data_IF_728978123385
#
_entry.id   IF_728978123385
#
_cell.length_a   1.000
_cell.length_b   1.000
_cell.length_c   1.000
_cell.angle_alpha   90.00
_cell.angle_beta   90.00
_cell.angle_gamma   90.00
#
_symmetry.space_group_name_H-M   'P 1'
#
loop_
_entity.id
_entity.type
_entity.pdbx_description
1 polymer ?
#
# COMPACT_ATOMS: atom_id res chain seq x y z
N UNK A 1 0.11 10.19 17.38
CA UNK A 1 1.41 10.26 16.52
C UNK A 1 1.24 8.35 16.25
N UNK A 2 0.67 7.83 17.11
CA UNK A 2 0.51 6.18 16.54
C UNK A 2 -0.87 6.11 15.52
N UNK A 3 -1.71 7.07 15.88
CA UNK A 3 -2.99 7.09 14.48
C UNK A 3 -2.55 7.11 13.54
N UNK A 4 -1.26 8.50 12.93
CA UNK A 4 -0.87 9.25 12.00
C UNK A 4 0.03 7.84 11.36
N UNK A 5 0.70 7.18 12.05
CA UNK A 5 1.72 5.73 11.68
C UNK A 5 0.26 4.64 11.33
N UNK A 6 0.02 4.45 12.06
CA UNK A 6 -1.02 3.23 11.80
C UNK A 6 -2.24 3.72 10.16
N UNK A 7 -2.61 5.22 10.01
CA UNK A 7 -3.09 5.55 8.78
C UNK A 7 -1.76 5.81 7.58
N UNK A 8 -1.10 6.09 7.65
CA UNK A 8 0.02 5.87 7.03
C UNK A 8 0.70 4.78 6.83
N UNK A 9 0.61 3.57 7.62
CA UNK A 9 0.65 2.11 7.13
C UNK A 9 -0.24 1.65 6.27
N UNK A 10 -2.07 2.08 6.95
CA UNK A 10 -3.04 1.60 5.74
C UNK A 10 -2.45 2.25 4.77
N UNK A 11 -2.67 3.32 4.12
CA UNK A 11 -2.15 4.55 2.87
C UNK A 11 -1.37 3.73 2.25
N UNK A 12 -0.16 2.77 2.66
CA UNK A 12 1.26 2.64 2.00
C UNK A 12 0.81 1.56 1.33
N UNK A 13 -0.80 0.74 1.34
CA UNK A 13 -1.06 -0.33 0.78
C UNK A 13 -1.03 -0.41 -0.67
N UNK A 14 -1.93 1.02 -1.16
CA UNK A 14 -2.01 1.49 -2.37
C UNK A 14 -1.06 1.82 -3.32
N UNK A 15 0.47 1.62 -2.82
CA UNK A 15 1.49 1.60 -3.65
C UNK A 15 2.04 0.05 -4.05
N UNK A 16 1.59 -0.75 -3.41
CA UNK A 16 1.72 -1.84 -3.69
C UNK A 16 0.42 -2.35 -4.93
N UNK A 17 -0.39 -1.93 -4.42
CA UNK A 17 -1.45 -2.19 -5.21
C UNK A 17 -1.68 -1.58 -6.27
N UNK A 18 -1.05 0.09 -6.65
CA UNK A 18 -1.24 0.49 -7.79
C UNK A 18 0.32 -0.14 -8.65
N UNK A 19 1.18 -1.00 -8.02
CA UNK A 19 2.45 -1.75 -8.63
C UNK A 19 1.53 -2.83 -9.39
N UNK A 20 0.76 -3.51 -8.52
CA UNK A 20 0.18 -4.91 -8.71
C UNK A 20 -0.92 -4.77 -10.08
N UNK A 21 -2.07 -3.82 -9.71
CA UNK A 21 -2.41 -3.64 -10.82
C UNK A 21 -1.72 -3.02 -12.11
N UNK A 22 -0.45 -2.55 -12.48
CA UNK A 22 0.11 -2.39 -13.42
C UNK A 22 1.05 -3.47 -13.71
N UNK A 23 0.98 -4.91 -13.56
CA UNK A 23 1.59 -6.05 -13.61
C UNK A 23 0.35 -6.76 -13.87
N UNK A 24 -0.69 -6.92 -13.58
CA UNK A 24 -1.71 -7.52 -13.92
C UNK A 24 -2.34 -7.66 -15.34
N UNK A 25 -2.59 -8.34 -16.30
CA UNK A 25 -3.47 -7.49 -17.52
C UNK A 25 -4.96 -7.51 -16.60
N UNK A 26 -5.46 -6.50 -16.56
CA UNK A 26 -7.08 -6.46 -16.37
C UNK A 26 -7.51 -5.57 -17.49
N UNK A 27 -8.93 -6.31 -17.76
CA UNK A 27 -9.60 -5.96 -19.13
C UNK A 27 -9.76 -4.24 -19.03
N UNK A 28 -9.91 -3.57 -17.96
CA UNK A 28 -10.01 -2.41 -17.59
C UNK A 28 -9.07 -1.51 -17.99
N UNK A 29 -7.69 -1.73 -18.68
CA UNK A 29 -6.86 -1.30 -18.92
C UNK A 29 -6.06 -1.24 -20.76
N UNK A 30 -7.21 -2.57 -21.57
CA UNK A 30 -7.25 -2.53 -22.88
C UNK A 30 -5.59 -3.27 -23.05
N UNK A 31 -4.24 -2.72 -21.81
CA UNK A 31 -3.42 -4.22 -22.44
C UNK A 31 -3.28 -5.32 -22.39
N UNK A 32 -2.13 -5.94 -23.24
CA UNK A 32 -1.82 -7.03 -22.66
C UNK A 32 -1.49 -7.62 -21.97
N UNK A 33 -0.65 -8.93 -21.70
CA UNK A 33 -0.28 -9.72 -20.35
C UNK A 33 0.95 -8.81 -20.02
N UNK A 34 1.05 -8.75 -18.90
CA UNK A 34 1.92 -7.86 -17.90
C UNK A 34 3.26 -8.77 -18.32
N UNK A 35 4.79 -8.79 -18.30
CA UNK A 35 5.52 -9.23 -18.90
C UNK A 35 6.12 -10.13 -17.36
N UNK A 36 6.38 -10.80 -17.06
CA UNK A 36 7.39 -11.25 -16.34
C UNK A 36 7.64 -10.54 -15.27
N UNK A 37 9.07 -10.01 -15.76
CA UNK A 37 9.48 -9.53 -14.86
C UNK A 37 8.81 -7.96 -14.15
N UNK A 38 7.66 -7.30 -15.04
CA UNK A 38 6.83 -6.32 -14.38
C UNK A 38 5.89 -7.35 -13.17
N UNK A 39 5.65 -8.38 -13.02
CA UNK A 39 4.93 -9.15 -11.93
C UNK A 39 6.10 -9.11 -10.94
N UNK A 40 7.06 -10.27 -11.30
CA UNK A 40 8.60 -10.24 -9.94
C UNK A 40 8.44 -8.79 -9.18
N UNK A 41 8.64 -7.35 -10.30
CA UNK A 41 8.58 -6.27 -9.63
C UNK A 41 7.71 -6.17 -8.91
N UNK A 42 6.22 -6.19 -8.91
CA UNK A 42 5.05 -6.14 -8.35
C UNK A 42 4.87 -6.82 -7.12
N UNK A 43 5.52 -8.24 -6.99
CA UNK A 43 5.42 -9.11 -6.41
C UNK A 43 6.78 -8.64 -5.06
N UNK A 44 7.76 -8.45 -5.36
CA UNK A 44 8.68 -7.27 -4.26
C UNK A 44 8.33 -6.04 -3.89
N UNK A 45 7.35 -5.33 -4.81
CA UNK A 45 6.65 -3.77 -4.16
C UNK A 45 5.52 -4.29 -2.87
N UNK A 46 4.86 -5.53 -2.88
CA UNK A 46 4.01 -6.19 -2.05
C UNK A 46 4.94 -6.72 -1.12
N UNK A 47 5.85 -7.40 -0.90
CA UNK A 47 6.37 -7.69 0.18
C UNK A 47 7.24 -6.77 0.71
N UNK A 48 7.91 -5.71 0.51
CA UNK A 48 8.83 -4.59 0.97
C UNK A 48 7.68 -3.57 1.96
N UNK A 49 6.51 -3.55 0.94
CA UNK A 49 4.72 -2.85 1.92
C UNK A 49 4.44 -3.57 2.94
N UNK A 50 4.26 -4.60 2.78
CA UNK A 50 4.23 -5.58 3.75
C UNK A 50 4.58 -5.60 5.31
N UNK A 51 6.16 -5.96 4.75
CA UNK A 51 6.87 -5.77 5.67
C UNK A 51 7.34 -3.98 6.31
N UNK A 52 7.08 -2.75 5.88
CA UNK A 52 7.05 -1.86 5.99
C UNK A 52 5.40 -1.57 6.70
N UNK A 53 4.75 -2.21 6.23
CA UNK A 53 3.12 -1.79 7.07
C UNK A 53 3.27 -2.46 8.39
N UNK A 54 3.67 -3.51 8.26
CA UNK A 54 3.55 -4.67 9.49
C UNK A 54 4.42 -4.23 10.84
N UNK A 55 5.47 -3.76 10.43
CA UNK A 55 6.57 -3.18 11.22
C UNK A 55 6.11 -1.78 12.15
N UNK A 56 5.52 -0.81 10.74
CA UNK A 56 4.82 0.13 11.26
C UNK A 56 3.41 0.54 12.12
N UNK A 57 2.58 -0.76 11.89
CA UNK A 57 1.37 -1.27 12.56
C UNK A 57 1.51 -1.72 13.80
N UNK A 58 2.41 -2.32 13.71
CA UNK A 58 2.46 -3.30 14.97
C UNK A 58 3.65 -2.28 16.28
N UNK A 59 4.65 -1.20 15.55
CA UNK A 59 5.14 -0.33 16.53
C UNK A 59 3.49 0.84 16.76
N UNK A 60 2.82 0.93 16.02
CA UNK A 60 1.97 1.80 16.46
C UNK A 60 0.88 1.36 17.44
N UNK A 61 0.13 0.37 17.28
CA UNK A 61 -0.64 -0.26 17.58
C UNK A 61 -0.68 -2.11 18.95
N UNK A 62 0.34 -1.98 18.70
CA UNK A 62 0.87 -3.45 19.77
C UNK A 62 0.28 -4.94 18.07
N UNK A 63 1.01 -5.97 18.66
CA UNK A 63 0.98 -7.18 17.65
C UNK A 63 -0.34 -7.41 17.01
N UNK A 64 -1.52 -7.74 17.86
CA UNK A 64 -2.60 -8.09 17.76
C UNK A 64 -3.55 -7.08 16.63
N UNK A 65 -3.69 -6.08 16.95
CA UNK A 65 -4.07 -4.52 16.41
C UNK A 65 -3.21 -4.58 15.13
N UNK A 66 -1.83 -4.86 14.77
CA UNK A 66 -1.44 -4.41 13.93
C UNK A 66 -1.62 -5.50 12.86
N UNK A 67 -1.31 -6.41 13.18
CA UNK A 67 -1.25 -7.82 12.21
C UNK A 67 -2.89 -7.71 11.78
N UNK A 68 -3.78 -7.11 12.45
CA UNK A 68 -5.49 -6.84 11.89
C UNK A 68 -5.74 -5.57 10.83
N UNK A 69 -5.16 -4.97 11.07
CA UNK A 69 -4.79 -3.58 10.35
C UNK A 69 -4.59 -3.68 8.87
N UNK A 70 -3.40 -4.61 9.07
CA UNK A 70 -2.77 -4.75 7.53
C UNK A 70 -3.53 -5.51 6.45
N UNK A 71 -4.34 -6.60 6.82
CA UNK A 71 -5.01 -7.48 6.11
C UNK A 71 -6.21 -6.53 5.84
N UNK A 72 -6.69 -5.75 6.52
CA UNK A 72 -8.57 -4.67 7.02
C UNK A 72 -7.78 -3.66 5.50
N UNK A 73 -6.28 -3.26 5.86
CA UNK A 73 -6.18 -2.40 5.12
C UNK A 73 -5.90 -2.67 3.66
N UNK A 74 -5.95 -3.79 3.26
CA UNK A 74 -5.49 -4.23 1.75
C UNK A 74 -6.76 -4.79 1.27
N UNK A 75 -7.59 -5.32 1.81
CA UNK A 75 -9.18 -5.37 1.50
C UNK A 75 -10.16 -4.51 1.23
N UNK A 76 -10.16 -3.02 2.26
CA UNK A 76 -10.81 -1.68 2.15
C UNK A 76 -10.05 -1.13 0.86
N UNK A 77 -8.97 -1.14 0.97
CA UNK A 77 -8.30 -0.10 -0.23
C UNK A 77 -7.89 -0.41 -1.76
N UNK A 78 -8.06 -1.92 -1.89
CA UNK A 78 -7.96 -3.06 -2.95
C UNK A 78 -9.49 -2.90 -3.41
N UNK A 79 -10.46 -3.22 -2.75
CA UNK A 79 -11.79 -2.70 -3.04
C UNK A 79 -12.40 -1.47 -3.34
N UNK A 80 -11.92 -0.62 -2.71
CA UNK A 80 -11.81 0.68 -3.28
C UNK A 80 -11.12 1.78 -4.26
N UNK A 81 -9.82 0.89 -4.18
CA UNK A 81 -9.41 1.29 -5.39
C UNK A 81 -10.21 0.66 -6.73
N UNK A 82 -10.42 -0.63 -6.65
CA UNK A 82 -11.25 -1.46 -7.77
C UNK A 82 -12.19 -0.64 -8.73
N UNK A 83 -12.96 -0.13 -7.23
CA UNK A 83 -14.18 0.63 -7.63
C UNK A 83 -14.15 1.90 -8.56
N UNK A 84 -12.59 2.59 -7.75
CA UNK A 84 -12.95 4.38 -8.62
C UNK A 84 -12.04 3.77 -9.47
N UNK A 85 -11.11 3.13 -9.79
CA UNK A 85 -10.58 2.65 -11.55
C UNK A 85 -11.48 2.22 -12.38
N UNK A 86 -13.26 1.58 -11.76
CA UNK A 86 -14.38 1.23 -12.98
C UNK A 86 -14.65 2.32 -13.38
N UNK A 87 -14.95 3.73 -12.48
CA UNK A 87 -15.18 4.85 -12.91
C UNK A 87 -14.19 5.99 -13.51
N UNK A 88 -13.08 5.96 -13.04
CA UNK A 88 -12.09 6.95 -13.29
C UNK A 88 -10.77 6.65 -13.09
N UNK A 89 -10.24 5.14 -14.11
CA UNK A 89 -8.88 4.84 -13.98
C UNK A 89 -7.82 5.73 -13.94
N UNK A 90 -7.74 6.60 -14.68
CA UNK A 90 -6.33 7.44 -14.59
C UNK A 90 -6.50 7.93 -13.25
N UNK A 91 -7.17 8.89 -13.06
CA UNK A 91 -7.31 9.62 -12.19
C UNK A 91 -7.32 8.82 -10.73
N UNK A 92 -7.91 7.61 -10.87
CA UNK A 92 -7.73 6.99 -9.60
C UNK A 92 -6.53 6.28 -9.27
N UNK A 93 -5.73 5.78 -10.23
CA UNK A 93 -4.07 5.14 -10.22
C UNK A 93 -3.30 6.78 -9.98
N UNK A 94 -3.46 7.71 -10.33
CA UNK A 94 -2.74 8.92 -10.16
C UNK A 94 -3.21 9.80 -8.36
N UNK A 95 -3.34 9.68 -7.91
CA UNK A 95 -4.14 9.60 -6.31
C UNK A 95 -4.01 8.71 -5.50
N UNK A 96 -3.68 7.44 -6.07
CA UNK A 96 -3.70 6.35 -5.52
C UNK A 96 -1.73 5.85 -4.94
N UNK A 97 -1.24 6.64 -5.97
CA UNK A 97 0.16 6.45 -6.27
C UNK A 97 0.79 8.10 -5.24
N UNK A 98 0.03 8.90 -5.25
CA UNK A 98 0.42 9.42 -4.08
C UNK A 98 -0.10 9.36 -2.93
N UNK A 99 -1.11 9.01 -2.68
CA UNK A 99 -1.24 8.44 -1.39
C UNK A 99 -0.69 7.46 -0.79
N UNK A 100 -0.05 6.88 -1.60
CA UNK A 100 0.63 5.45 -1.19
C UNK A 100 2.19 5.68 -1.22
N UNK A 101 2.61 6.83 -2.08
CA UNK A 101 3.92 7.45 -1.81
C UNK A 101 3.80 8.15 -0.08
N UNK A 102 2.93 8.95 0.08
CA UNK A 102 2.97 9.63 1.53
C UNK A 102 2.88 8.51 2.53
N UNK A 103 1.94 7.91 2.39
CA UNK A 103 2.07 6.37 3.26
C UNK A 103 3.01 5.76 3.68
N UNK A 104 4.11 5.61 2.98
CA UNK A 104 5.05 4.89 2.73
C UNK A 104 6.31 5.99 3.29
N UNK A 105 6.04 7.23 3.00
CA UNK A 105 6.82 7.98 3.94
C UNK A 105 6.60 8.57 5.12
N UNK A 106 5.54 8.80 5.58
CA UNK A 106 5.00 8.82 6.97
C UNK A 106 5.29 7.67 7.90
N UNK A 107 5.10 5.85 7.34
CA UNK A 107 5.99 4.74 7.60
C UNK A 107 7.22 5.18 8.23
N UNK A 108 7.98 4.99 7.15
CA UNK A 108 9.48 5.36 7.94
C UNK A 108 9.75 6.62 8.55
N UNK A 109 8.96 7.60 8.56
CA UNK A 109 9.56 8.89 9.00
C UNK A 109 8.86 8.78 10.92
N UNK A 110 7.69 7.62 10.59
CA UNK A 110 7.07 7.56 12.26
C UNK A 110 8.60 6.64 12.69
N UNK A 111 8.80 5.26 12.44
CA UNK A 111 9.89 4.61 12.89
C UNK A 111 11.02 5.05 13.08
N UNK A 112 11.62 5.80 12.16
CA UNK A 112 12.64 6.67 12.06
C UNK A 112 12.50 7.72 13.97
N UNK A 113 11.42 8.06 13.72
CA UNK A 113 10.98 9.38 14.53
C UNK A 113 10.68 8.60 16.13
N UNK A 114 10.57 7.64 16.30
CA UNK A 114 10.26 6.09 17.68
C UNK A 114 11.17 5.76 17.66
N UNK A 115 12.64 5.30 16.62
CA UNK A 115 14.04 5.13 17.10
C UNK A 115 14.88 5.92 17.21
N UNK A 116 14.85 6.76 17.43
CA UNK A 116 15.44 8.16 17.71
C UNK A 116 14.98 8.62 18.69
N UNK A 117 13.70 8.18 19.79
CA UNK A 117 13.37 8.90 20.90
C UNK A 117 13.37 7.27 21.92
N UNK A 118 13.89 6.33 21.48
CA UNK A 118 14.12 5.41 22.20
C UNK A 118 15.58 5.15 22.61
#
# INVERSE_FOLDING_TARGET
MNELLGASAALASLAALCQWARAVPTRAWGDGEGSPRARHGALAAALLTLALQGTAAVAAAGPAAGLALVPAAWMALGWGLTLAMNQWPEGSLRWARRLGAAGILGCVLGLAAQALRG
#
